data_IF_254076158583
#
_entry.id   IF_254076158583
#
_cell.length_a   1.000
_cell.length_b   1.000
_cell.length_c   1.000
_cell.angle_alpha   90.00
_cell.angle_beta   90.00
_cell.angle_gamma   90.00
#
_symmetry.space_group_name_H-M   'P 1'
#
loop_
_entity.id
_entity.type
_entity.pdbx_description
1 polymer ?
#
# COMPACT_ATOMS: atom_id res chain seq x y z
N UNK A 1 5.20 -14.88 -3.92
CA UNK A 1 4.02 -14.87 -4.03
C UNK A 1 3.56 -15.72 -5.23
N UNK A 2 3.71 -15.33 -6.72
CA UNK A 2 3.30 -16.18 -7.70
C UNK A 2 3.45 -17.68 -7.87
N UNK A 3 4.62 -17.75 -6.88
CA UNK A 3 5.54 -19.39 -7.17
C UNK A 3 4.56 -19.93 -6.28
N UNK A 4 4.14 -19.52 -4.93
CA UNK A 4 3.14 -19.55 -3.44
C UNK A 4 1.61 -19.78 -3.98
N UNK A 5 1.59 -18.95 -4.91
CA UNK A 5 -0.23 -19.46 -5.71
C UNK A 5 0.06 -20.48 -6.23
N UNK A 6 0.54 -20.79 -7.04
CA UNK A 6 0.89 -22.15 -8.13
C UNK A 6 0.88 -23.36 -7.17
N UNK A 7 1.88 -22.98 -5.89
CA UNK A 7 2.06 -24.26 -5.25
C UNK A 7 0.28 -24.75 -4.27
N UNK A 8 0.12 -23.72 -4.01
CA UNK A 8 -1.45 -23.50 -3.43
C UNK A 8 -2.70 -24.16 -4.28
N UNK A 9 -2.63 -23.86 -5.24
CA UNK A 9 -3.67 -23.94 -6.41
C UNK A 9 -3.53 -25.20 -7.39
N UNK A 10 -2.52 -26.43 -6.87
CA UNK A 10 -2.03 -27.08 -7.62
C UNK A 10 -3.27 -27.70 -8.83
N UNK A 11 -2.84 -27.77 -9.86
CA UNK A 11 -3.61 -28.34 -11.08
C UNK A 11 -4.88 -27.34 -11.27
N UNK A 12 -4.53 -26.49 -11.66
CA UNK A 12 -5.39 -25.40 -12.22
C UNK A 12 -4.29 -25.18 -13.33
N UNK A 13 -5.07 -24.72 -14.66
CA UNK A 13 -4.70 -25.03 -15.85
C UNK A 13 -3.91 -23.52 -16.78
N UNK A 14 -4.49 -22.46 -16.04
CA UNK A 14 -4.07 -21.33 -16.11
C UNK A 14 -3.88 -20.03 -14.75
N UNK A 15 -2.97 -19.27 -14.94
CA UNK A 15 -2.75 -18.46 -13.51
C UNK A 15 -2.44 -17.39 -14.45
N UNK A 16 -3.35 -16.74 -14.78
CA UNK A 16 -3.49 -15.51 -15.34
C UNK A 16 -3.25 -13.91 -14.60
N UNK A 17 -2.53 -12.89 -14.80
CA UNK A 17 -2.55 -11.72 -13.55
C UNK A 17 -2.16 -10.51 -14.39
N UNK A 18 -2.61 -9.19 -13.77
CA UNK A 18 -2.43 -8.11 -14.37
C UNK A 18 -1.58 -7.37 -12.80
N UNK A 19 -0.94 -6.01 -12.91
CA UNK A 19 -0.30 -5.63 -11.69
C UNK A 19 -0.14 -4.52 -12.65
N UNK A 20 -0.74 -3.26 -11.06
CA UNK A 20 0.18 -1.52 -11.37
C UNK A 20 0.73 -1.57 -10.47
N UNK A 21 2.00 -0.63 -10.62
CA UNK A 21 2.77 -0.59 -9.38
C UNK A 21 2.76 1.20 -9.80
N UNK A 22 3.75 1.61 -8.56
CA UNK A 22 4.15 3.28 -9.21
C UNK A 22 3.17 4.07 -8.07
N UNK A 23 3.26 5.21 -8.20
CA UNK A 23 2.66 5.96 -6.98
C UNK A 23 1.14 6.53 -8.09
N UNK A 24 1.57 7.14 -9.51
CA UNK A 24 0.85 7.12 -10.50
C UNK A 24 0.04 5.80 -11.46
N UNK A 25 0.37 4.59 -11.34
CA UNK A 25 0.27 3.47 -11.72
C UNK A 25 1.35 3.32 -13.25
N UNK A 26 2.59 4.12 -13.18
CA UNK A 26 3.20 4.07 -14.18
C UNK A 26 4.24 3.10 -14.82
N UNK A 27 3.88 1.84 -13.36
CA UNK A 27 4.37 0.16 -14.39
C UNK A 27 3.27 -0.32 -14.13
N UNK A 28 2.74 -1.17 -15.68
CA UNK A 28 1.81 -1.61 -15.55
C UNK A 28 2.22 -3.36 -16.29
N UNK A 29 1.88 -4.42 -16.03
CA UNK A 29 1.91 -5.52 -16.70
C UNK A 29 0.90 -6.40 -16.81
N UNK A 30 0.59 -7.27 -17.48
CA UNK A 30 -0.24 -8.28 -17.56
C UNK A 30 0.31 -9.65 -18.10
N UNK A 31 -0.11 -10.81 -18.23
CA UNK A 31 -0.14 -12.19 -18.74
C UNK A 31 -1.06 -13.45 -18.57
N UNK A 32 -1.12 -13.74 -19.59
CA UNK A 32 -2.18 -14.75 -20.21
C UNK A 32 -2.65 -15.55 -19.89
N UNK A 33 -0.91 -16.53 -19.32
CA UNK A 33 -0.39 -17.85 -18.86
C UNK A 33 -1.58 -18.66 -20.00
N UNK A 34 -1.25 -18.75 -20.86
CA UNK A 34 -1.83 -20.02 -21.90
C UNK A 34 -3.17 -19.62 -22.55
N UNK A 35 -3.94 -18.81 -22.15
CA UNK A 35 -5.41 -18.17 -22.18
C UNK A 35 -5.02 -17.58 -23.79
N UNK A 36 -6.10 -17.10 -24.83
CA UNK A 36 -5.62 -16.81 -26.13
C UNK A 36 -5.71 -14.95 -26.03
N UNK A 37 -4.44 -15.18 -26.31
CA UNK A 37 -3.95 -12.88 -26.20
C UNK A 37 -4.95 -12.25 -25.96
N UNK A 38 -5.08 -11.68 -24.71
CA UNK A 38 -5.51 -10.37 -24.46
C UNK A 38 -6.49 -11.09 -23.72
N UNK A 39 -7.53 -12.10 -23.72
CA UNK A 39 -8.77 -12.39 -23.30
C UNK A 39 -8.17 -12.54 -21.61
N UNK A 40 -7.28 -12.69 -20.92
CA UNK A 40 -7.14 -13.01 -19.51
C UNK A 40 -6.63 -11.93 -18.62
N UNK A 41 -5.12 -11.54 -19.18
CA UNK A 41 -4.66 -10.70 -18.02
C UNK A 41 -4.79 -9.45 -18.43
N UNK A 42 -4.94 -8.79 -19.63
CA UNK A 42 -5.61 -7.24 -19.99
C UNK A 42 -7.22 -7.23 -19.46
N UNK A 43 -8.23 -7.79 -19.50
CA UNK A 43 -9.14 -7.85 -18.77
C UNK A 43 -8.94 -7.68 -16.89
N UNK A 44 -8.02 -8.49 -16.59
CA UNK A 44 -7.54 -8.40 -14.99
C UNK A 44 -7.36 -6.86 -14.73
N UNK A 45 -6.06 -6.72 -15.71
CA UNK A 45 -5.09 -5.14 -15.63
C UNK A 45 -6.15 -3.88 -16.07
N UNK A 46 -7.20 -4.40 -16.67
CA UNK A 46 -8.36 -3.34 -16.70
C UNK A 46 -9.20 -3.21 -15.97
N UNK A 47 -9.63 -4.14 -14.77
CA UNK A 47 -10.27 -4.20 -13.55
C UNK A 47 -9.27 -3.01 -12.55
N UNK A 48 -8.16 -3.40 -12.38
CA UNK A 48 -7.19 -3.07 -11.71
C UNK A 48 -7.04 -1.09 -11.82
N UNK A 49 -6.78 -0.93 -13.11
CA UNK A 49 -6.90 0.66 -13.52
C UNK A 49 -8.39 1.11 -13.53
N UNK A 50 -9.40 0.65 -13.81
CA UNK A 50 -10.80 1.50 -13.76
C UNK A 50 -11.18 1.78 -12.13
N UNK A 51 -10.70 1.09 -11.20
CA UNK A 51 -10.93 1.01 -9.89
C UNK A 51 -9.74 2.24 -9.39
N UNK A 52 -8.86 2.67 -10.28
CA UNK A 52 -7.85 3.26 -9.66
C UNK A 52 -6.99 3.05 -8.42
N UNK A 53 -6.43 1.97 -8.85
CA UNK A 53 -5.54 1.23 -7.74
C UNK A 53 -3.93 1.68 -8.17
N UNK A 54 -3.29 1.20 -7.04
CA UNK A 54 -1.93 1.29 -7.48
C UNK A 54 -1.36 0.16 -6.16
N UNK A 55 -0.13 -0.48 -6.58
CA UNK A 55 0.51 -1.45 -5.70
C UNK A 55 -0.23 -2.77 -5.30
N UNK A 56 -1.02 -2.92 -6.46
CA UNK A 56 -1.59 -4.09 -6.72
C UNK A 56 -1.36 -4.80 -7.66
N UNK A 57 -1.67 -6.43 -7.14
CA UNK A 57 -1.31 -7.40 -8.30
C UNK A 57 -2.48 -8.11 -7.81
N UNK A 58 -3.11 -8.30 -8.56
CA UNK A 58 -4.23 -9.71 -8.85
C UNK A 58 -3.70 -10.87 -10.29
N UNK A 59 -4.10 -12.24 -9.36
CA UNK A 59 -4.03 -13.36 -9.94
C UNK A 59 -5.24 -13.80 -10.01
N UNK A 60 -5.62 -14.54 -11.17
CA UNK A 60 -7.26 -15.57 -11.76
C UNK A 60 -6.39 -17.06 -11.63
N UNK A 61 -6.87 -17.38 -11.31
CA UNK A 61 -6.12 -19.48 -10.96
C UNK A 61 -7.84 -19.91 -12.27
N UNK A 62 -7.68 -20.25 -13.25
CA UNK A 62 -8.48 -20.90 -14.23
C UNK A 62 -8.32 -22.51 -13.99
N UNK A 63 -9.32 -23.68 -14.00
CA UNK A 63 -9.61 -24.89 -13.84
C UNK A 63 -10.37 -25.16 -15.00
N UNK A 64 -9.88 -26.19 -15.95
CA UNK A 64 -10.85 -25.46 -17.14
C UNK A 64 -11.65 -27.76 -16.80
N UNK A 65 -12.98 -27.01 -16.98
CA UNK A 65 -14.21 -28.16 -16.75
C UNK A 65 -14.45 -29.07 -17.84
N UNK A 66 -13.87 -28.52 -19.07
CA UNK A 66 -13.82 -29.33 -20.64
C UNK A 66 -15.27 -28.17 -21.37
N UNK A 67 -16.08 -27.13 -20.91
CA UNK A 67 -16.40 -26.30 -21.28
C UNK A 67 -15.68 -25.01 -22.24
N UNK A 68 -15.43 -25.00 -23.55
CA UNK A 68 -15.43 -23.48 -24.28
C UNK A 68 -16.18 -22.76 -23.73
N UNK A 69 -15.60 -21.24 -22.96
CA UNK A 69 -15.98 -20.15 -22.96
C UNK A 69 -16.14 -19.31 -24.45
N UNK A 70 -15.23 -19.40 -25.17
CA UNK A 70 -14.49 -18.77 -26.19
C UNK A 70 -14.64 -17.28 -25.76
N UNK A 71 -13.89 -16.31 -26.38
CA UNK A 71 -13.05 -15.11 -26.28
C UNK A 71 -13.79 -14.21 -25.56
N UNK A 72 -15.14 -13.94 -25.82
CA UNK A 72 -15.90 -13.21 -25.44
C UNK A 72 -16.35 -13.31 -23.60
N UNK A 73 -16.37 -14.55 -23.36
CA UNK A 73 -16.94 -15.50 -22.27
C UNK A 73 -15.79 -15.99 -20.98
N UNK A 74 -14.30 -15.72 -21.90
CA UNK A 74 -13.23 -15.81 -21.16
C UNK A 74 -12.84 -13.94 -20.68
N UNK A 75 -13.03 -12.82 -21.49
CA UNK A 75 -13.28 -11.65 -20.96
C UNK A 75 -13.86 -11.40 -19.44
N UNK A 76 -15.22 -11.83 -19.73
CA UNK A 76 -16.23 -11.70 -18.77
C UNK A 76 -15.56 -12.50 -17.24
N UNK A 77 -15.91 -13.74 -17.74
CA UNK A 77 -15.15 -14.19 -16.27
C UNK A 77 -13.55 -13.73 -15.73
N UNK A 78 -12.97 -13.16 -16.66
CA UNK A 78 -11.44 -12.72 -15.91
C UNK A 78 -11.98 -11.64 -15.50
N UNK A 79 -12.55 -10.58 -15.93
CA UNK A 79 -12.77 -9.27 -15.29
C UNK A 79 -13.78 -9.24 -14.12
N UNK A 80 -14.81 -10.35 -14.34
CA UNK A 80 -15.81 -10.38 -12.99
C UNK A 80 -15.20 -11.15 -11.25
N UNK A 81 -14.08 -12.21 -11.99
CA UNK A 81 -13.19 -12.60 -10.52
C UNK A 81 -12.02 -11.72 -10.12
N UNK A 82 -11.46 -10.71 -11.46
CA UNK A 82 -10.44 -9.85 -10.92
C UNK A 82 -11.58 -8.50 -9.92
N UNK A 83 -12.98 -8.05 -10.55
CA UNK A 83 -13.63 -7.14 -10.02
C UNK A 83 -14.02 -7.41 -8.41
N UNK A 84 -14.36 -9.23 -8.34
CA UNK A 84 -15.22 -9.42 -6.75
C UNK A 84 -13.82 -9.60 -5.79
N UNK A 85 -12.49 -10.09 -6.50
CA UNK A 85 -11.67 -10.04 -5.65
C UNK A 85 -11.05 -8.78 -4.54
N UNK A 86 -10.75 -8.19 -5.94
CA UNK A 86 -10.94 -6.18 -5.46
C UNK A 86 -11.83 -5.76 -4.37
N UNK A 87 -12.82 -6.11 -5.05
CA UNK A 87 -13.79 -5.54 -4.10
C UNK A 87 -13.76 -5.95 -2.79
N UNK A 88 -13.53 -7.66 -2.52
CA UNK A 88 -13.53 -8.27 -0.91
C UNK A 88 -12.25 -7.96 -0.35
N UNK A 89 -11.13 -7.65 -1.45
CA UNK A 89 -10.35 -6.87 -0.52
C UNK A 89 -10.14 -5.49 0.42
N UNK A 90 -10.37 -4.98 -0.35
CA UNK A 90 -10.77 -3.10 0.12
C UNK A 90 -9.76 -2.62 -0.30
N UNK A 91 -10.18 -1.50 -0.23
CA UNK A 91 -8.88 -0.26 -0.63
C UNK A 91 -8.33 0.67 0.35
N UNK A 92 -6.83 1.03 0.30
CA UNK A 92 -6.38 2.50 1.41
C UNK A 92 -5.69 3.21 0.40
N UNK A 93 -6.43 4.68 1.09
CA UNK A 93 -5.78 6.03 -0.17
C UNK A 93 -4.40 6.03 0.13
N UNK A 94 -3.23 6.14 0.04
CA UNK A 94 -2.09 6.34 -0.25
C UNK A 94 -2.08 7.98 -0.01
N UNK A 95 -1.41 8.09 1.64
CA UNK A 95 -1.07 9.26 1.84
C UNK A 95 0.42 9.74 1.99
N UNK A 96 1.09 10.98 1.16
CA UNK A 96 2.08 11.08 1.47
C UNK A 96 2.52 11.63 2.95
N UNK A 97 3.73 10.77 3.08
CA UNK A 97 4.19 10.86 4.56
C UNK A 97 5.46 11.21 4.87
N UNK A 98 5.58 12.04 5.61
CA UNK A 98 7.04 12.40 6.50
C UNK A 98 7.22 10.96 7.39
N UNK A 99 8.75 10.55 7.00
CA UNK A 99 9.62 10.28 8.71
C UNK A 99 10.16 11.30 9.10
N UNK A 100 9.39 11.74 10.33
CA UNK A 100 10.15 12.72 11.15
C UNK A 100 10.91 12.06 12.28
N UNK A 101 12.45 12.61 12.54
CA UNK A 101 12.90 12.42 14.07
C UNK A 101 12.82 13.76 14.66
N UNK A 102 12.52 13.45 16.10
CA UNK A 102 12.23 14.58 16.76
C UNK A 102 13.14 14.62 17.81
N UNK A 103 14.29 15.00 18.44
CA UNK A 103 15.31 15.20 19.58
C UNK A 103 14.39 16.01 20.55
N UNK A 104 14.16 15.80 21.33
CA UNK A 104 13.74 16.32 22.67
C UNK A 104 14.00 16.41 24.20
N UNK A 105 14.37 17.45 25.14
CA UNK A 105 14.71 17.56 26.17
C UNK A 105 14.10 16.23 27.31
N UNK A 106 14.52 15.46 27.88
CA UNK A 106 13.64 14.74 29.22
C UNK A 106 12.63 15.18 29.52
N UNK A 107 12.73 16.71 30.01
CA UNK A 107 11.46 17.72 30.69
C UNK A 107 10.27 18.12 29.64
N UNK A 108 10.46 18.04 28.44
CA UNK A 108 9.14 17.51 27.47
C UNK A 108 8.42 16.58 27.03
N UNK A 109 9.35 15.40 27.71
CA UNK A 109 9.44 14.03 26.40
C UNK A 109 7.56 13.79 27.44
N UNK A 110 7.42 13.65 27.89
CA UNK A 110 6.09 13.10 28.75
C UNK A 110 5.11 13.99 28.43
N UNK A 111 4.98 15.44 27.95
CA UNK A 111 4.14 15.83 27.54
C UNK A 111 3.88 15.51 25.53
N UNK A 112 5.30 15.13 25.15
CA UNK A 112 5.35 14.99 23.68
C UNK A 112 4.56 13.91 24.07
N UNK A 113 4.58 12.81 24.55
CA UNK A 113 4.41 11.51 24.61
C UNK A 113 3.01 11.09 24.65
N UNK A 114 2.09 12.00 25.41
CA UNK A 114 0.85 12.20 25.81
C UNK A 114 0.08 12.97 24.57
N UNK A 115 0.68 13.87 23.74
CA UNK A 115 0.06 14.28 22.16
C UNK A 115 0.27 13.58 21.65
N UNK A 116 1.52 12.44 21.53
CA UNK A 116 1.71 11.60 20.28
C UNK A 116 0.23 10.63 20.97
N UNK A 117 0.07 10.20 21.73
CA UNK A 117 -1.00 9.14 22.29
C UNK A 117 -2.52 9.26 22.29
N UNK A 118 -2.24 10.94 21.93
CA UNK A 118 -4.12 10.88 22.03
C UNK A 118 -4.24 11.17 20.29
N UNK A 119 -3.50 11.88 19.61
CA UNK A 119 -3.20 12.08 18.29
C UNK A 119 -3.29 10.57 17.57
N UNK A 120 -3.10 9.19 18.42
CA UNK A 120 -3.24 7.59 18.25
C UNK A 120 -1.51 7.55 17.15
N UNK A 121 -0.65 8.53 17.22
CA UNK A 121 0.50 8.51 16.34
C UNK A 121 1.20 7.54 16.96
N UNK A 122 1.62 6.84 16.14
CA UNK A 122 2.83 4.92 16.21
C UNK A 122 4.12 5.83 16.58
N UNK A 123 5.12 4.94 17.49
CA UNK A 123 6.23 5.56 17.23
C UNK A 123 6.70 4.29 16.98
N UNK A 124 7.79 4.73 15.54
CA UNK A 124 8.77 3.31 14.86
C UNK A 124 9.88 3.06 16.03
N UNK A 125 10.38 4.05 16.66
CA UNK A 125 11.82 4.30 17.11
C UNK A 125 12.01 4.92 18.18
N UNK A 126 12.10 4.56 19.31
CA UNK A 126 12.42 5.62 20.32
C UNK A 126 13.73 4.90 20.88
N UNK A 127 14.63 6.25 21.06
CA UNK A 127 15.79 6.25 21.79
C UNK A 127 16.40 6.95 23.28
N UNK A 128 16.92 7.19 23.92
CA UNK A 128 17.23 7.50 25.29
C UNK A 128 18.78 7.42 25.19
N UNK A 129 19.32 8.86 25.15
CA UNK A 129 20.59 9.20 25.40
C UNK A 129 20.84 10.59 26.33
N UNK A 130 21.58 11.17 25.67
CA UNK A 130 21.49 12.56 26.19
C UNK A 130 20.55 13.74 26.19
N UNK A 131 19.73 13.10 25.37
CA UNK A 131 18.16 13.77 25.06
C UNK A 131 17.05 12.41 24.51
N UNK A 132 16.20 12.27 24.35
CA UNK A 132 15.08 11.57 23.49
C UNK A 132 15.17 12.01 22.31
N UNK A 133 14.78 10.68 21.70
CA UNK A 133 15.31 11.15 19.97
C UNK A 133 13.54 9.67 19.31
N UNK A 134 12.78 10.12 18.69
CA UNK A 134 11.55 9.34 18.65
C UNK A 134 11.60 9.64 17.33
N UNK A 135 10.52 8.54 16.86
CA UNK A 135 11.02 8.69 14.80
C UNK A 135 9.40 8.43 14.53
N UNK A 136 9.03 9.28 13.74
CA UNK A 136 7.57 8.54 13.74
C UNK A 136 6.97 9.13 12.20
N UNK A 137 6.52 8.53 11.67
CA UNK A 137 5.60 9.09 10.12
C UNK A 137 4.27 10.06 10.47
N UNK A 138 4.42 11.41 9.79
CA UNK A 138 3.31 12.38 9.60
C UNK A 138 2.93 12.19 8.41
N UNK A 139 1.30 12.67 8.20
CA UNK A 139 1.29 13.27 7.06
C UNK A 139 1.65 14.39 6.63
N UNK A 140 1.69 14.81 5.39
CA UNK A 140 2.54 15.62 4.80
C UNK A 140 1.86 17.03 4.96
N UNK A 141 0.17 16.60 4.49
CA UNK A 141 -0.32 17.96 4.77
C UNK A 141 -1.04 18.30 6.75
N UNK A 142 -0.21 17.45 7.36
CA UNK A 142 -0.35 17.71 8.90
C UNK A 142 1.37 18.19 9.46
N UNK A 143 2.59 17.92 8.83
CA UNK A 143 3.48 18.37 9.51
C UNK A 143 3.62 19.63 9.75
N UNK A 144 3.34 20.96 9.19
CA UNK A 144 3.52 22.03 9.49
C UNK A 144 2.63 22.45 11.21
N UNK A 145 1.25 21.64 11.09
CA UNK A 145 0.59 21.90 12.56
C UNK A 145 1.64 21.31 13.22
N UNK A 146 1.62 19.76 13.13
CA UNK A 146 2.54 18.95 13.99
C UNK A 146 3.94 19.79 14.71
N UNK A 147 4.57 20.20 13.60
CA UNK A 147 6.23 20.95 14.05
C UNK A 147 5.32 22.14 14.63
N UNK A 148 4.70 22.77 14.75
CA UNK A 148 4.36 24.05 16.03
C UNK A 148 4.30 23.35 17.24
N UNK A 149 3.09 22.67 17.08
CA UNK A 149 2.66 21.59 18.28
C UNK A 149 4.13 21.35 18.96
N UNK A 150 5.27 20.55 18.12
CA UNK A 150 6.28 19.78 19.27
C UNK A 150 7.03 21.44 19.71
N UNK A 151 7.06 22.60 18.52
CA UNK A 151 8.05 23.27 19.24
C UNK A 151 7.31 24.51 20.42
N UNK A 152 6.14 24.27 20.58
CA UNK A 152 5.27 24.73 21.81
C UNK A 152 5.81 23.86 23.10
N UNK A 153 5.49 22.77 22.93
CA UNK A 153 6.00 21.45 23.55
C UNK A 153 7.30 21.92 24.35
N UNK A 154 8.18 21.80 23.32
CA UNK A 154 9.43 22.21 24.08
C UNK A 154 9.67 23.19 24.14
N UNK A 155 8.72 24.32 24.43
CA UNK A 155 9.55 25.97 24.11
C UNK A 155 10.85 26.20 23.08
N UNK A 156 10.59 25.29 22.23
CA UNK A 156 11.46 25.92 20.64
C UNK A 156 12.73 24.86 21.28
N UNK A 157 13.10 24.14 22.15
CA UNK A 157 14.16 23.33 22.20
C UNK A 157 14.35 21.87 21.13
N UNK A 158 13.30 21.64 21.49
CA UNK A 158 13.39 20.39 20.07
C UNK A 158 13.82 20.46 19.37
N UNK A 159 14.60 19.68 18.70
CA UNK A 159 15.10 19.58 17.15
C UNK A 159 13.82 18.64 16.03
N UNK A 160 13.32 19.01 15.06
CA UNK A 160 12.65 18.12 14.21
C UNK A 160 12.81 18.11 12.51
N UNK A 161 13.67 16.44 12.44
CA UNK A 161 14.01 16.47 10.94
C UNK A 161 13.49 15.73 9.99
N UNK A 162 13.37 16.10 8.95
CA UNK A 162 12.75 14.88 7.75
C UNK A 162 13.46 14.25 7.28
N UNK A 163 13.43 12.90 7.97
CA UNK A 163 14.71 11.86 7.22
C UNK A 163 14.20 11.16 5.95
N UNK A 164 13.18 10.94 5.56
CA UNK A 164 12.27 10.17 4.34
C UNK A 164 11.34 10.78 3.90
N UNK A 165 10.58 10.57 2.95
CA UNK A 165 9.29 10.72 2.08
C UNK A 165 9.00 9.69 1.50
N UNK A 166 7.90 8.83 2.38
CA UNK A 166 7.05 7.77 1.54
C UNK A 166 5.62 8.06 1.12
N UNK A 167 4.68 7.19 0.33
CA UNK A 167 3.14 6.86 0.30
C UNK A 167 2.83 5.45 1.00
N UNK A 168 2.19 6.05 1.93
CA UNK A 168 1.68 4.59 3.04
C UNK A 168 -0.31 4.72 3.28
#
# INVERSE_FOLDING_TARGET
MLKEIKKREEGANHYCWGYVLGLSGEQARYHDDGEPRGTAGLPILDVIRKKGLTRTLVVVTRYFGGIKLGAGGLVRAYTEAAAAALDRAGSHILKEMFLCRINIPYSSHDALERYLSETQRIIEEHTFSQSVSLTLWIPKEEYSGFSGTVADISQGKAVLDIISQDCR
#
